data_IF_451382462475
#
_entry.id   IF_451382462475
#
_cell.length_a   1.000
_cell.length_b   1.000
_cell.length_c   1.000
_cell.angle_alpha   90.00
_cell.angle_beta   90.00
_cell.angle_gamma   90.00
#
_symmetry.space_group_name_H-M   'P 1'
#
loop_
_entity.id
_entity.type
_entity.pdbx_description
1 polymer ?
#
# COMPACT_ATOMS: atom_id res chain seq x y z
N UNK A 1 -4.49 33.90 -28.16
CA UNK A 1 -5.54 33.26 -27.99
C UNK A 1 -6.22 31.73 -27.81
N UNK A 2 -6.08 30.80 -28.99
CA UNK A 2 -5.91 29.68 -29.43
C UNK A 2 -5.56 28.72 -28.15
N UNK A 3 -4.27 29.01 -27.67
CA UNK A 3 -3.18 28.09 -27.14
C UNK A 3 -4.04 27.35 -25.65
N UNK A 4 -4.23 28.51 -25.27
CA UNK A 4 -5.45 28.41 -23.58
C UNK A 4 -6.69 27.40 -23.87
N UNK A 5 -7.55 27.83 -25.00
CA UNK A 5 -8.63 26.77 -25.37
C UNK A 5 -7.90 25.46 -25.69
N UNK A 6 -6.99 25.47 -26.36
CA UNK A 6 -6.58 24.10 -26.59
C UNK A 6 -6.35 23.13 -25.04
N UNK A 7 -5.47 23.79 -24.76
CA UNK A 7 -4.80 23.36 -23.03
C UNK A 7 -6.40 22.67 -22.28
N UNK A 8 -7.24 23.81 -22.10
CA UNK A 8 -8.51 24.04 -21.55
C UNK A 8 -9.37 22.43 -21.98
N UNK A 9 -9.48 22.21 -23.49
CA UNK A 9 -10.11 21.75 -23.90
C UNK A 9 -9.21 19.91 -23.77
N UNK A 10 -8.06 19.99 -23.50
CA UNK A 10 -7.52 18.75 -23.23
C UNK A 10 -7.88 18.58 -21.76
N UNK A 11 -7.37 19.18 -21.30
CA UNK A 11 -7.81 18.90 -19.45
C UNK A 11 -9.23 18.82 -19.00
N UNK A 12 -10.51 19.09 -19.79
CA UNK A 12 -11.56 18.48 -19.96
C UNK A 12 -11.47 17.50 -20.13
N UNK A 13 -10.89 16.50 -21.52
CA UNK A 13 -10.85 15.90 -22.07
C UNK A 13 -10.30 14.43 -20.78
N UNK A 14 -9.03 14.63 -20.61
CA UNK A 14 -8.44 14.01 -19.56
C UNK A 14 -8.93 13.83 -18.25
N UNK A 15 -10.11 14.72 -17.47
CA UNK A 15 -10.91 14.73 -16.67
C UNK A 15 -11.71 13.79 -17.02
N UNK A 16 -12.93 13.68 -17.99
CA UNK A 16 -13.82 12.71 -18.67
C UNK A 16 -12.91 11.93 -18.73
N UNK A 17 -12.10 11.59 -19.47
CA UNK A 17 -11.07 9.69 -19.49
C UNK A 17 -11.33 9.25 -17.85
N UNK A 18 -11.03 9.89 -16.54
CA UNK A 18 -10.23 9.73 -15.50
C UNK A 18 -12.04 9.64 -15.01
N UNK A 19 -13.24 9.80 -15.20
CA UNK A 19 -14.47 9.85 -14.61
C UNK A 19 -14.97 8.66 -15.62
N UNK A 20 -14.96 8.13 -16.77
CA UNK A 20 -15.06 7.38 -17.41
C UNK A 20 -14.26 6.01 -17.24
N UNK A 21 -12.99 5.98 -17.22
CA UNK A 21 -12.35 5.17 -16.14
C UNK A 21 -12.17 4.52 -15.02
N UNK A 22 -13.01 5.32 -14.13
CA UNK A 22 -13.68 5.14 -12.99
C UNK A 22 -14.42 4.57 -12.45
N UNK A 23 -15.76 4.59 -14.08
CA UNK A 23 -17.43 4.25 -14.15
C UNK A 23 -17.60 2.88 -15.00
N UNK A 24 -15.95 2.39 -15.58
CA UNK A 24 -15.70 1.42 -16.31
C UNK A 24 -15.04 -0.08 -16.03
N UNK A 25 -15.36 -1.02 -15.64
CA UNK A 25 -13.79 -1.86 -15.65
C UNK A 25 -13.45 -2.54 -16.90
N UNK A 26 -12.54 -2.46 -17.61
CA UNK A 26 -11.90 -2.31 -18.82
C UNK A 26 -11.35 -1.26 -20.01
N UNK A 27 -11.83 -0.39 -19.63
CA UNK A 27 -10.76 0.79 -20.24
C UNK A 27 -8.79 0.62 -19.96
N UNK A 28 -8.39 1.00 -21.41
CA UNK A 28 -7.44 1.09 -21.41
C UNK A 28 -6.60 1.97 -20.14
N UNK A 29 -5.89 1.61 -19.30
CA UNK A 29 -5.88 2.14 -18.26
C UNK A 29 -6.10 1.56 -16.98
N UNK A 30 -7.17 1.13 -16.70
CA UNK A 30 -7.77 0.63 -15.33
C UNK A 30 -7.62 -0.25 -14.71
N UNK A 31 -6.46 -1.13 -15.18
CA UNK A 31 -5.13 -1.51 -14.40
C UNK A 31 -4.06 -0.94 -13.51
N UNK A 32 -4.08 0.52 -13.76
CA UNK A 32 -3.53 1.36 -13.13
C UNK A 32 -4.30 1.57 -11.58
N UNK A 33 -5.58 1.25 -11.67
CA UNK A 33 -6.77 1.73 -10.61
C UNK A 33 -7.13 0.83 -9.79
N UNK A 34 -7.13 -0.84 -10.37
CA UNK A 34 -7.72 -2.26 -10.10
C UNK A 34 -6.37 -2.58 -9.11
N UNK A 35 -5.60 -2.10 -9.30
CA UNK A 35 -3.94 -2.58 -8.36
C UNK A 35 -3.92 -1.58 -7.22
N UNK A 36 -4.27 -0.79 -6.82
CA UNK A 36 -4.91 0.19 -5.70
C UNK A 36 -5.53 -0.73 -4.73
N UNK A 37 -5.35 -1.64 -4.50
CA UNK A 37 -5.79 -2.54 -3.19
C UNK A 37 -5.30 -1.62 -1.60
N UNK A 38 -6.47 -1.16 -0.55
CA UNK A 38 -5.59 -0.91 0.35
C UNK A 38 -5.86 -2.42 1.53
N UNK A 39 -4.14 -2.79 2.13
CA UNK A 39 -4.48 -4.04 2.41
C UNK A 39 -4.31 -3.72 4.19
N UNK A 40 -5.79 -3.76 4.55
CA UNK A 40 -6.35 -3.68 5.96
C UNK A 40 -4.80 -4.59 6.53
N UNK A 41 -4.01 -4.30 7.34
CA UNK A 41 -3.10 -5.06 8.47
C UNK A 41 -2.63 -4.66 9.63
N UNK A 42 -2.29 -4.51 10.61
CA UNK A 42 -2.23 -4.91 12.03
C UNK A 42 -0.96 -5.26 12.34
N UNK A 43 0.11 -4.59 12.20
CA UNK A 43 1.46 -4.81 13.77
C UNK A 43 1.42 -4.58 14.39
N UNK A 44 1.77 -5.29 15.88
CA UNK A 44 1.58 -4.94 17.62
C UNK A 44 2.62 -5.18 17.19
N UNK A 45 3.69 -4.48 18.56
CA UNK A 45 4.40 -5.08 19.48
C UNK A 45 4.51 -5.27 20.75
N UNK A 46 5.31 -6.18 21.78
CA UNK A 46 5.00 -6.78 22.49
C UNK A 46 4.15 -6.27 23.59
N UNK A 47 4.22 -4.79 23.95
CA UNK A 47 3.59 -3.60 24.89
C UNK A 47 2.02 -3.63 24.32
N UNK A 48 1.49 -4.26 23.09
CA UNK A 48 0.62 -4.21 22.55
C UNK A 48 -0.08 -2.80 21.41
N UNK A 49 1.53 -2.19 21.65
CA UNK A 49 1.04 -1.05 20.62
C UNK A 49 1.39 -0.86 19.11
N UNK A 50 0.74 -0.47 18.21
CA UNK A 50 0.76 -0.52 17.08
C UNK A 50 1.85 0.18 16.88
N UNK A 51 2.37 -0.60 15.80
CA UNK A 51 3.82 0.22 14.83
C UNK A 51 3.32 0.51 13.49
N UNK A 52 3.35 1.80 13.05
CA UNK A 52 3.23 2.53 11.49
C UNK A 52 4.48 1.87 11.23
N UNK A 53 4.45 0.91 10.16
CA UNK A 53 5.11 0.69 8.96
C UNK A 53 5.28 1.45 8.16
N UNK A 54 4.77 2.40 7.91
CA UNK A 54 4.85 3.87 6.74
C UNK A 54 5.98 4.31 7.10
N UNK A 55 6.30 4.76 8.46
CA UNK A 55 7.14 4.81 9.28
C UNK A 55 8.73 4.54 8.40
N UNK A 56 8.57 3.21 8.44
CA UNK A 56 10.17 2.55 7.70
C UNK A 56 10.46 2.92 6.33
N UNK A 57 9.14 3.43 5.51
CA UNK A 57 8.95 3.34 4.08
C UNK A 57 10.08 4.62 3.57
N UNK A 58 10.44 4.55 1.88
CA UNK A 58 10.74 5.82 2.15
C UNK A 58 9.72 6.86 1.54
N UNK A 59 10.28 8.43 2.07
CA UNK A 59 9.00 9.24 1.61
C UNK A 59 8.41 9.38 0.33
N UNK A 60 7.02 9.21 0.51
CA UNK A 60 6.41 8.88 -0.89
C UNK A 60 5.41 7.58 -0.86
N UNK A 61 6.83 6.75 -0.43
CA UNK A 61 6.03 5.36 -0.91
C UNK A 61 4.79 4.62 -0.26
N UNK A 62 4.23 3.69 -0.81
CA UNK A 62 2.99 3.56 -0.50
C UNK A 62 3.10 1.77 -0.49
N UNK A 63 2.47 1.32 0.20
CA UNK A 63 2.69 -0.05 0.24
C UNK A 63 1.15 -0.36 -0.50
N UNK A 64 2.03 -1.37 -1.57
CA UNK A 64 0.19 -1.65 -3.05
C UNK A 64 -0.03 -3.20 -3.17
N UNK A 65 1.15 -4.24 -2.77
CA UNK A 65 1.48 -5.42 -2.94
C UNK A 65 1.66 -6.24 -1.21
N UNK A 66 1.06 -7.18 -1.27
CA UNK A 66 0.52 -7.99 -0.19
C UNK A 66 2.14 -8.72 0.19
N UNK A 67 2.79 -8.96 -1.00
CA UNK A 67 4.10 -9.86 -0.37
C UNK A 67 5.05 -8.69 -0.43
N UNK A 68 4.89 -7.24 -0.95
CA UNK A 68 5.90 -6.37 -0.50
C UNK A 68 5.47 -5.97 0.85
N UNK A 69 4.16 -5.91 1.18
CA UNK A 69 3.68 -5.90 2.62
C UNK A 69 4.58 -6.66 4.23
N UNK A 70 4.44 -8.05 3.57
CA UNK A 70 5.02 -9.14 4.39
C UNK A 70 6.63 -9.02 4.67
N UNK A 71 7.08 -8.49 3.09
CA UNK A 71 8.98 -8.20 3.31
C UNK A 71 8.92 -6.95 4.32
N UNK A 72 8.45 -5.43 4.15
CA UNK A 72 8.39 -4.81 5.09
C UNK A 72 8.37 -5.18 6.55
N UNK A 73 7.26 -5.80 6.99
CA UNK A 73 6.36 -6.28 8.00
C UNK A 73 8.27 -7.00 8.66
N UNK A 74 8.74 -8.15 8.09
CA UNK A 74 9.97 -8.47 8.36
C UNK A 74 11.07 -7.34 8.35
N UNK A 75 11.22 -6.50 7.69
CA UNK A 75 12.53 -5.37 7.59
C UNK A 75 12.02 -4.76 9.04
N UNK A 76 10.93 -4.22 9.26
CA UNK A 76 10.65 -3.85 10.49
C UNK A 76 10.80 -4.34 11.44
N UNK A 77 10.28 -5.87 11.79
CA UNK A 77 10.74 -6.63 12.65
C UNK A 77 12.84 -6.84 12.84
N UNK A 78 13.16 -6.77 11.87
CA UNK A 78 14.89 -7.28 11.77
C UNK A 78 15.43 -5.96 12.43
N UNK A 79 14.81 -4.55 12.17
CA UNK A 79 15.05 -3.48 12.64
C UNK A 79 14.81 -2.96 13.94
N UNK A 80 13.55 -3.35 14.63
CA UNK A 80 13.28 -3.25 15.92
C UNK A 80 13.47 -4.70 16.96
N UNK A 81 13.98 -5.59 16.74
CA UNK A 81 14.13 -6.64 17.62
C UNK A 81 13.88 -6.15 18.84
N UNK A 82 14.71 -5.64 19.63
CA UNK A 82 14.40 -4.99 20.69
C UNK A 82 12.92 -5.19 21.18
N UNK A 83 11.80 -4.31 20.55
CA UNK A 83 10.54 -4.82 20.44
C UNK A 83 9.08 -5.74 20.21
N UNK A 84 10.28 -6.93 19.78
CA UNK A 84 9.92 -8.27 19.44
C UNK A 84 9.31 -8.80 20.90
N UNK A 85 8.34 -9.97 20.95
CA UNK A 85 7.33 -10.50 19.66
C UNK A 85 6.92 -9.38 19.19
N UNK A 86 6.86 -9.39 17.59
CA UNK A 86 5.28 -8.50 17.09
C UNK A 86 4.54 -9.43 16.69
N UNK A 87 3.43 -9.03 16.75
CA UNK A 87 1.67 -9.59 15.99
C UNK A 87 1.75 -8.97 14.91
N UNK A 88 1.62 -10.05 13.74
CA UNK A 88 1.08 -9.71 12.31
C UNK A 88 -0.27 -9.52 12.11
N UNK A 89 -1.32 -9.13 11.78
CA UNK A 89 -2.41 -9.64 11.40
C UNK A 89 -3.03 -9.21 10.02
N UNK A 90 -3.31 -9.80 9.34
CA UNK A 90 -3.64 -9.47 7.74
C UNK A 90 -4.94 -10.46 7.20
N UNK A 91 -5.67 -10.05 6.47
CA UNK A 91 -7.13 -11.04 6.36
C UNK A 91 -6.60 -12.39 6.10
N UNK A 92 -6.83 -13.41 6.56
CA UNK A 92 -6.39 -14.47 6.62
C UNK A 92 -5.08 -14.86 7.19
N UNK A 93 -4.84 -14.12 7.50
CA UNK A 93 -3.30 -14.87 8.07
C UNK A 93 -2.96 -14.19 10.02
N UNK A 94 -2.91 -14.41 11.05
CA UNK A 94 -2.18 -14.21 11.91
C UNK A 94 -0.88 -14.82 12.57
N UNK A 95 0.21 -14.23 12.61
CA UNK A 95 1.22 -14.91 12.80
C UNK A 95 2.10 -13.91 14.13
N UNK A 96 2.05 -14.56 15.00
CA UNK A 96 3.84 -14.05 15.69
C UNK A 96 5.03 -13.98 15.71
N UNK A 97 5.73 -13.25 15.27
CA UNK A 97 6.78 -13.20 14.83
C UNK A 97 7.87 -13.05 15.76
N UNK A 98 8.76 -14.40 15.92
CA UNK A 98 9.88 -14.62 16.98
C UNK A 98 11.14 -13.96 16.00
N UNK A 99 12.35 -14.51 16.63
CA UNK A 99 13.83 -13.75 16.17
C UNK A 99 14.04 -13.93 14.52
N UNK A 100 13.38 -14.92 14.32
CA UNK A 100 13.15 -15.03 12.69
C UNK A 100 13.03 -14.08 11.74
N UNK A 101 12.29 -13.31 12.37
CA UNK A 101 10.95 -11.93 12.02
C UNK A 101 11.04 -12.41 10.46
N UNK A 102 9.99 -13.35 10.13
CA UNK A 102 9.76 -14.09 8.96
C UNK A 102 8.11 -14.55 9.12
N UNK A 103 7.46 -13.76 8.27
CA UNK A 103 5.96 -13.88 7.41
C UNK A 103 5.83 -15.18 6.83
N UNK A 104 5.10 -16.28 6.83
CA UNK A 104 4.72 -17.54 6.23
C UNK A 104 4.42 -17.01 5.11
N UNK A 105 4.35 -17.80 3.97
CA UNK A 105 3.87 -17.52 2.73
C UNK A 105 2.64 -18.07 2.67
#
# INVERSE_FOLDING_TARGET
>A
MTMRSLCRALLVLDVLYCCLAAAQEGLPGWHMFESVEKIDHTLVDRDGRAVDVRAFLPRGANVVDRGELRRVVEHVCSKERARAPFTYEEPGVRVVLGPECRVPR
#
